data_IF_788892031949
#
_entry.id   IF_788892031949
#
_cell.length_a   1.000
_cell.length_b   1.000
_cell.length_c   1.000
_cell.angle_alpha   90.00
_cell.angle_beta   90.00
_cell.angle_gamma   90.00
#
_symmetry.space_group_name_H-M   'P 1'
#
loop_
_entity.id
_entity.type
_entity.pdbx_description
1 polymer ?
#
# COMPACT_ATOMS: atom_id res chain seq x y z
N UNK A 1 8.39 14.14 -7.52
CA UNK A 1 7.23 13.39 -7.69
C UNK A 1 6.25 13.61 -5.81
N UNK A 2 7.11 12.99 -5.32
CA UNK A 2 5.89 12.74 -3.69
C UNK A 2 5.50 14.44 -3.23
N UNK A 3 6.08 15.54 -3.91
CA UNK A 3 5.35 16.60 -3.36
C UNK A 3 4.16 17.22 -4.07
N UNK A 4 3.79 16.09 -4.94
CA UNK A 4 2.26 15.70 -5.30
C UNK A 4 1.91 14.31 -4.88
N UNK A 5 2.36 13.76 -4.47
CA UNK A 5 0.93 13.04 -3.45
C UNK A 5 0.28 13.72 -2.74
N UNK A 6 -1.07 13.16 -2.89
CA UNK A 6 -2.10 13.77 -2.18
C UNK A 6 -2.49 13.11 -1.01
N UNK A 7 -1.52 12.25 -0.35
CA UNK A 7 -0.89 12.46 1.37
C UNK A 7 -0.59 13.49 1.68
N UNK A 8 0.34 14.40 1.00
CA UNK A 8 1.19 15.91 1.15
C UNK A 8 0.38 16.89 0.54
N UNK A 9 -0.76 16.65 0.25
CA UNK A 9 -1.63 18.22 0.22
C UNK A 9 -2.88 18.29 0.94
N UNK A 10 -3.36 19.36 1.02
CA UNK A 10 -3.93 20.16 1.68
C UNK A 10 -5.08 20.53 0.90
N UNK A 11 -6.48 21.03 1.64
CA UNK A 11 -7.72 21.16 0.74
C UNK A 11 -7.64 22.77 -0.20
N UNK A 12 -7.28 22.92 -1.24
CA UNK A 12 -8.85 22.36 -1.81
C UNK A 12 -8.21 20.91 -2.95
N UNK A 13 -6.78 20.69 -3.16
CA UNK A 13 -6.08 19.77 -3.73
C UNK A 13 -6.16 18.47 -3.34
N UNK A 14 -6.33 18.04 -2.27
CA UNK A 14 -6.25 17.29 -1.38
C UNK A 14 -7.97 16.29 -1.85
N UNK A 15 -9.05 17.26 -1.78
CA UNK A 15 -10.36 16.71 -1.52
C UNK A 15 -10.25 16.35 -3.11
N UNK A 16 -9.60 17.04 -4.21
CA UNK A 16 -10.22 16.81 -5.72
C UNK A 16 -9.07 15.66 -5.97
N UNK A 17 -8.22 15.23 -5.54
CA UNK A 17 -7.67 13.98 -5.89
C UNK A 17 -7.85 12.99 -4.96
N UNK A 18 -8.15 12.81 -3.91
CA UNK A 18 -9.15 12.24 -3.17
C UNK A 18 -10.41 11.52 -3.79
N UNK A 19 -11.25 12.34 -4.12
CA UNK A 19 -12.47 12.20 -5.13
C UNK A 19 -12.19 11.38 -6.13
N UNK A 20 -11.25 11.95 -6.90
CA UNK A 20 -10.66 11.23 -8.01
C UNK A 20 -10.30 9.48 -8.09
N UNK A 21 -9.34 9.55 -6.79
CA UNK A 21 -9.07 8.07 -6.24
C UNK A 21 -10.52 7.30 -5.94
N UNK A 22 -11.19 7.84 -5.15
CA UNK A 22 -12.34 7.17 -4.75
C UNK A 22 -13.29 6.55 -5.86
N UNK A 23 -13.56 7.01 -6.51
CA UNK A 23 -14.28 7.15 -7.76
C UNK A 23 -13.48 5.62 -8.40
N UNK A 24 -12.33 5.82 -8.79
CA UNK A 24 -11.99 4.20 -9.37
C UNK A 24 -11.44 3.30 -7.94
N UNK A 25 -11.69 3.41 -6.67
CA UNK A 25 -11.52 2.47 -5.87
C UNK A 25 -12.82 2.45 -5.12
N UNK A 26 -13.95 1.75 -5.64
CA UNK A 26 -15.36 1.29 -5.32
C UNK A 26 -15.53 -0.27 -5.12
N UNK A 27 -16.40 -0.12 -3.98
CA UNK A 27 -16.49 -1.74 -3.37
C UNK A 27 -16.40 -2.69 -3.77
N UNK A 28 -17.21 -2.36 -4.69
CA UNK A 28 -17.17 -3.57 -6.23
C UNK A 28 -16.00 -3.48 -7.36
N UNK A 29 -15.23 -2.88 -7.19
CA UNK A 29 -13.85 -3.21 -8.10
C UNK A 29 -13.19 -4.25 -6.59
N UNK A 30 -12.81 -3.52 -5.82
CA UNK A 30 -12.47 -4.53 -4.52
C UNK A 30 -12.94 -5.76 -4.69
N UNK A 31 -14.20 -5.87 -4.26
CA UNK A 31 -15.12 -7.26 -4.59
C UNK A 31 -14.31 -8.13 -5.74
N UNK A 32 -14.68 -7.61 -6.89
CA UNK A 32 -14.07 -8.20 -8.30
C UNK A 32 -12.52 -8.83 -8.00
N UNK A 33 -11.82 -8.23 -7.31
CA UNK A 33 -10.39 -8.51 -7.09
C UNK A 33 -10.33 -10.06 -6.17
N UNK A 34 -11.45 -10.40 -5.25
CA UNK A 34 -11.15 -11.17 -4.24
C UNK A 34 -10.70 -12.72 -4.90
N UNK A 35 -11.34 -13.28 -6.16
CA UNK A 35 -11.46 -14.22 -7.10
C UNK A 35 -9.65 -14.27 -7.28
N UNK A 36 -8.89 -12.74 -7.74
CA UNK A 36 -7.88 -12.93 -8.24
C UNK A 36 -6.90 -12.63 -6.93
N UNK A 37 -6.95 -12.31 -5.94
CA UNK A 37 -5.98 -11.72 -4.55
C UNK A 37 -6.12 -13.60 -4.28
N UNK A 38 -7.38 -14.23 -4.23
CA UNK A 38 -7.49 -16.22 -3.78
C UNK A 38 -5.90 -16.69 -4.55
N UNK A 39 -6.40 -16.54 -6.07
CA UNK A 39 -5.89 -17.33 -6.81
C UNK A 39 -3.90 -17.01 -7.04
N UNK A 40 -4.14 -15.96 -6.55
CA UNK A 40 -2.20 -15.13 -6.20
C UNK A 40 -1.76 -16.05 -5.09
N UNK A 41 -2.51 -15.80 -3.79
CA UNK A 41 -2.69 -16.53 -2.91
C UNK A 41 -2.53 -17.80 -2.44
N UNK A 42 -3.19 -18.65 -3.51
CA UNK A 42 -3.38 -20.20 -3.82
C UNK A 42 -1.68 -20.56 -4.75
N UNK A 43 -1.34 -20.08 -6.03
CA UNK A 43 -0.53 -20.34 -6.39
C UNK A 43 1.21 -19.55 -5.83
N UNK A 44 0.84 -18.97 -4.52
CA UNK A 44 2.22 -18.41 -3.46
C UNK A 44 2.60 -19.86 -2.65
N UNK A 45 1.49 -20.14 -2.36
CA UNK A 45 1.41 -21.00 -1.24
C UNK A 45 1.54 -22.42 -1.65
N UNK A 46 1.11 -22.83 -2.97
CA UNK A 46 1.17 -24.00 -3.96
C UNK A 46 2.69 -23.82 -4.01
N UNK A 47 3.61 -23.52 -4.15
CA UNK A 47 4.73 -23.13 -4.43
C UNK A 47 6.42 -23.55 -3.21
N UNK A 48 5.37 -23.51 -2.29
CA UNK A 48 6.31 -23.60 -1.34
C UNK A 48 5.96 -24.86 -0.28
N UNK A 49 4.77 -25.30 -0.38
CA UNK A 49 4.20 -26.45 0.05
C UNK A 49 4.86 -27.44 0.45
N UNK A 50 6.00 -28.06 -0.81
CA UNK A 50 6.47 -29.37 -0.75
C UNK A 50 7.57 -29.47 0.10
N UNK A 51 8.15 -28.37 0.99
CA UNK A 51 9.23 -27.68 0.96
C UNK A 51 9.34 -27.94 2.48
N UNK A 52 8.09 -28.40 3.11
CA UNK A 52 7.86 -28.42 4.90
C UNK A 52 8.49 -27.64 5.70
N UNK A 53 9.20 -26.36 5.36
CA UNK A 53 9.26 -24.99 5.71
C UNK A 53 9.36 -23.65 4.85
N UNK A 54 9.34 -22.63 5.46
CA UNK A 54 9.28 -21.76 4.54
C UNK A 54 9.42 -20.42 5.39
N UNK A 55 9.97 -18.91 4.22
CA UNK A 55 10.42 -17.80 4.95
C UNK A 55 8.79 -17.27 4.26
N UNK A 56 8.32 -17.21 5.30
CA UNK A 56 6.38 -16.60 5.25
C UNK A 56 7.05 -15.28 4.78
N UNK A 57 7.76 -14.09 4.79
CA UNK A 57 7.87 -12.73 4.41
C UNK A 57 8.39 -13.24 2.66
N UNK A 58 9.67 -13.80 2.41
CA UNK A 58 9.39 -13.89 1.11
C UNK A 58 8.61 -14.97 0.11
N UNK A 59 8.24 -15.85 0.74
CA UNK A 59 7.25 -16.76 -0.02
C UNK A 59 5.73 -16.21 -0.42
N UNK A 60 4.90 -15.10 0.67
CA UNK A 60 3.62 -14.85 0.42
C UNK A 60 3.80 -13.30 0.87
N UNK A 61 4.26 -12.91 2.09
CA UNK A 61 3.84 -11.30 2.47
C UNK A 61 4.05 -10.60 1.76
N UNK A 62 5.52 -10.83 1.20
CA UNK A 62 6.07 -9.98 0.42
C UNK A 62 5.63 -9.67 -1.24
N UNK A 63 5.65 -10.71 -2.29
CA UNK A 63 5.10 -10.83 -3.32
C UNK A 63 3.92 -10.83 -3.69
N UNK A 64 2.72 -11.18 -3.12
CA UNK A 64 1.59 -10.88 -2.48
C UNK A 64 0.88 -9.06 -2.81
N UNK A 65 0.82 -8.42 -2.06
CA UNK A 65 0.59 -7.23 -2.49
C UNK A 65 1.33 -6.25 -3.66
N UNK A 66 2.43 -6.79 -3.77
CA UNK A 66 3.33 -6.31 -4.97
C UNK A 66 2.06 -6.69 -6.06
N UNK A 67 1.83 -7.89 -6.02
CA UNK A 67 1.08 -8.80 -7.60
C UNK A 67 -0.10 -8.16 -7.59
N UNK A 68 -0.55 -7.85 -6.33
CA UNK A 68 -2.33 -7.29 -6.72
C UNK A 68 -2.04 -5.93 -7.19
N UNK A 69 -1.30 -5.16 -6.17
CA UNK A 69 -1.45 -3.55 -6.58
C UNK A 69 -0.79 -3.76 -8.37
N UNK A 70 0.23 -4.45 -8.44
CA UNK A 70 0.41 -4.25 -10.12
C UNK A 70 -0.53 -4.15 -10.82
N UNK A 71 -1.31 -6.08 -10.58
CA UNK A 71 -2.12 -6.01 -10.93
C UNK A 71 -3.66 -5.20 -11.35
N UNK A 72 -4.09 -4.44 -10.37
CA UNK A 72 -4.94 -3.62 -10.41
C UNK A 72 -4.61 -2.10 -11.28
N UNK A 73 -2.98 -1.71 -11.12
CA UNK A 73 -2.77 -1.08 -12.29
C UNK A 73 -2.44 -1.40 -13.43
N UNK A 74 -3.24 -2.67 -14.02
CA UNK A 74 -2.29 -3.04 -15.50
C UNK A 74 -1.11 -2.94 -15.62
N UNK A 75 -0.35 -3.53 -14.77
CA UNK A 75 1.20 -3.86 -14.72
C UNK A 75 1.47 -5.35 -15.38
N UNK A 76 2.49 -5.45 -16.20
CA UNK A 76 2.74 -6.84 -16.93
C UNK A 76 3.14 -7.20 -15.86
N UNK A 77 2.74 -9.26 -15.52
CA UNK A 77 3.57 -9.84 -14.85
C UNK A 77 5.41 -9.52 -14.80
N UNK A 78 5.94 -9.53 -15.94
CA UNK A 78 6.93 -9.47 -16.24
C UNK A 78 8.06 -8.29 -15.35
N UNK A 79 7.26 -7.19 -15.09
CA UNK A 79 7.55 -6.00 -14.83
C UNK A 79 7.54 -6.07 -13.27
N UNK A 80 7.06 -7.03 -12.83
CA UNK A 80 6.46 -6.69 -11.10
C UNK A 80 7.89 -6.67 -10.51
N UNK A 81 8.63 -7.46 -10.22
CA UNK A 81 10.09 -7.75 -9.99
C UNK A 81 10.70 -5.70 -10.06
N UNK A 82 10.75 -5.35 -11.29
CA UNK A 82 11.32 -3.89 -11.33
C UNK A 82 10.44 -2.78 -10.44
N UNK A 83 9.01 -2.99 -10.34
CA UNK A 83 8.23 -2.64 -10.07
C UNK A 83 8.50 -2.18 -8.73
N UNK A 84 8.52 -3.84 -8.05
CA UNK A 84 8.95 -3.54 -6.48
C UNK A 84 10.28 -2.77 -6.34
N UNK A 85 11.30 -2.94 -7.12
CA UNK A 85 12.43 -2.33 -6.51
C UNK A 85 11.92 -0.36 -6.37
N UNK A 86 11.24 -0.04 -7.43
CA UNK A 86 11.23 1.13 -7.16
C UNK A 86 10.19 1.52 -6.13
N UNK A 87 8.99 0.75 -5.93
CA UNK A 87 8.36 0.54 -4.77
C UNK A 87 9.17 1.33 -3.62
N UNK A 88 10.39 0.20 -3.18
CA UNK A 88 11.10 0.07 -2.15
C UNK A 88 11.45 1.24 -1.67
N UNK A 89 12.01 1.98 -2.56
CA UNK A 89 13.13 2.59 -2.67
C UNK A 89 12.35 4.09 -2.14
N UNK A 90 11.02 4.02 -2.83
CA UNK A 90 10.00 5.27 -2.61
C UNK A 90 9.78 5.25 -1.24
N UNK A 91 9.06 3.81 -0.46
CA UNK A 91 8.98 3.73 0.76
C UNK A 91 9.79 4.29 1.85
N UNK A 92 10.76 3.50 1.35
CA UNK A 92 11.92 3.94 2.16
C UNK A 92 12.39 5.41 2.65
N UNK A 93 12.17 6.15 1.80
CA UNK A 93 12.21 7.77 1.59
C UNK A 93 11.52 8.67 2.22
N UNK A 94 10.11 7.76 2.99
CA UNK A 94 8.73 8.04 3.47
C UNK A 94 9.99 8.03 5.33
N UNK A 95 10.87 6.91 5.68
CA UNK A 95 11.13 7.37 6.47
C UNK A 95 11.99 7.94 7.58
N UNK A 96 12.29 8.61 8.67
CA UNK A 96 12.84 9.47 9.34
C UNK A 96 14.54 8.63 9.19
N UNK A 97 15.04 9.47 8.12
CA UNK A 97 16.65 8.93 7.95
C UNK A 97 17.33 10.11 7.72
N UNK A 98 18.63 9.92 8.31
CA UNK A 98 19.64 10.60 7.48
C UNK A 98 20.65 10.25 6.75
N UNK A 99 20.59 9.35 5.80
CA UNK A 99 21.44 8.62 4.96
C UNK A 99 21.06 9.28 3.47
N UNK A 100 22.01 9.75 3.17
CA UNK A 100 21.74 10.76 1.73
C UNK A 100 21.42 9.43 0.56
N UNK A 101 21.93 8.36 0.62
CA UNK A 101 21.71 7.29 -0.19
C UNK A 101 20.26 6.75 -0.50
N UNK A 102 19.49 6.95 1.08
CA UNK A 102 18.08 6.38 0.45
C UNK A 102 17.44 7.51 -0.55
N UNK A 103 17.58 8.95 -0.09
CA UNK A 103 16.86 9.86 -0.60
C UNK A 103 17.37 9.89 -2.63
N UNK A 104 18.66 9.72 -2.98
CA UNK A 104 18.94 9.35 -4.16
C UNK A 104 18.53 8.25 -4.75
N UNK A 105 18.31 7.56 -4.00
CA UNK A 105 18.02 5.87 -4.44
C UNK A 105 16.61 6.19 -5.05
N UNK A 106 15.95 6.68 -4.01
CA UNK A 106 14.19 7.20 -4.25
C UNK A 106 14.39 8.16 -5.70
N UNK A 107 15.11 8.91 -5.58
CA UNK A 107 15.20 10.18 -6.47
C UNK A 107 15.26 9.41 -7.82
N UNK A 108 16.43 8.39 -8.28
CA UNK A 108 16.31 7.59 -9.09
C UNK A 108 15.41 6.90 -10.08
N UNK A 109 14.81 6.10 -8.71
CA UNK A 109 13.09 5.50 -8.84
C UNK A 109 12.18 5.96 -9.15
N UNK A 110 11.80 7.24 -8.72
CA UNK A 110 10.90 8.23 -9.06
C UNK A 110 11.13 8.01 -10.32
N UNK A 111 12.12 8.45 -11.20
CA UNK A 111 12.43 8.84 -12.34
C UNK A 111 12.04 7.82 -13.01
N UNK A 112 12.24 6.50 -12.94
CA UNK A 112 12.59 5.19 -13.86
C UNK A 112 10.66 4.84 -13.58
N UNK A 113 10.30 5.09 -12.42
CA UNK A 113 8.99 4.72 -12.49
C UNK A 113 7.66 5.61 -13.21
N UNK A 114 8.22 6.98 -13.13
CA UNK A 114 7.84 7.85 -13.56
C UNK A 114 7.59 7.81 -15.54
N UNK A 115 9.28 7.18 -15.92
CA UNK A 115 9.08 7.02 -17.16
C UNK A 115 8.13 5.98 -17.81
N UNK A 116 8.45 4.93 -16.71
CA UNK A 116 7.50 3.55 -17.49
C UNK A 116 6.29 3.92 -17.57
N UNK A 117 5.86 4.75 -16.28
CA UNK A 117 4.32 5.43 -16.20
C UNK A 117 3.89 5.86 -17.45
N UNK A 118 4.49 6.51 -17.83
CA UNK A 118 4.34 7.66 -19.45
C UNK A 118 4.04 7.01 -20.80
N UNK A 119 4.96 5.51 -20.34
CA UNK A 119 4.56 4.36 -21.71
C UNK A 119 3.53 4.10 -21.49
N UNK A 120 3.02 3.26 -20.07
CA UNK A 120 1.79 2.66 -19.90
C UNK A 120 0.46 3.42 -20.34
N UNK A 121 0.56 4.79 -19.68
CA UNK A 121 -0.65 5.47 -19.41
C UNK A 121 -0.84 5.97 -21.63
N UNK A 122 0.36 5.93 -21.94
CA UNK A 122 0.04 6.32 -23.75
C UNK A 122 -0.16 5.15 -24.40
N UNK A 123 -0.09 3.94 -24.00
CA UNK A 123 -1.00 2.52 -24.26
C UNK A 123 -2.33 2.26 -23.94
N UNK A 124 -2.68 2.75 -22.65
CA UNK A 124 -3.99 2.78 -21.76
C UNK A 124 -4.83 3.82 -22.42
N UNK A 125 -4.70 5.11 -23.33
CA UNK A 125 -4.93 5.79 -23.84
C UNK A 125 -5.70 5.51 -25.44
N UNK A 126 -4.38 5.03 -26.20
CA UNK A 126 -5.22 3.86 -27.20
C UNK A 126 -5.44 2.69 -26.96
N UNK A 127 -5.44 2.15 -25.86
CA UNK A 127 -5.56 0.50 -25.58
C UNK A 127 -6.80 0.41 -24.22
N UNK A 128 -7.62 1.05 -24.11
CA UNK A 128 -8.47 1.07 -22.50
C UNK A 128 -8.42 -0.06 -22.11
N UNK A 129 -8.06 -0.47 -20.65
CA UNK A 129 -7.92 -1.92 -20.22
C UNK A 129 -9.41 -1.77 -19.04
N UNK A 130 -9.52 -2.61 -18.54
CA UNK A 130 -10.36 -3.19 -17.53
C UNK A 130 -9.63 -2.44 -16.12
N UNK A 131 -8.87 -2.07 -15.59
CA UNK A 131 -7.86 -1.15 -14.87
C UNK A 131 -8.04 -0.37 -14.43
N UNK A 132 -7.51 -0.05 -12.94
CA UNK A 132 -7.50 1.42 -12.38
C UNK A 132 -6.66 2.39 -13.24
N UNK A 133 -5.47 1.98 -13.85
CA UNK A 133 -5.19 3.20 -14.61
C UNK A 133 -5.77 3.64 -15.99
N UNK A 134 -6.78 2.58 -16.45
CA UNK A 134 -6.89 2.92 -17.35
C UNK A 134 -8.32 4.09 -17.15
N UNK A 135 -8.77 3.61 -15.57
CA UNK A 135 -10.43 4.46 -15.36
C UNK A 135 -9.67 5.88 -14.36
N UNK A 136 -8.17 6.28 -14.27
CA UNK A 136 -7.39 6.92 -13.95
C UNK A 136 -7.27 8.17 -15.14
N UNK A 137 -6.95 7.55 -16.03
CA UNK A 137 -6.65 8.49 -17.54
C UNK A 137 -7.83 8.69 -17.66
N UNK A 138 -9.34 7.89 -18.02
CA UNK A 138 -10.44 8.70 -18.29
C UNK A 138 -10.69 9.80 -17.50
N UNK A 139 -10.76 9.24 -16.15
CA UNK A 139 -10.78 10.59 -15.16
C UNK A 139 -10.02 11.95 -15.22
N UNK A 140 -8.72 11.76 -15.62
CA UNK A 140 -8.17 12.77 -16.56
C UNK A 140 -8.36 13.42 -17.48
N UNK A 141 -8.65 12.75 -18.37
CA UNK A 141 -9.44 13.04 -20.08
C UNK A 141 -11.00 13.72 -19.72
N UNK A 142 -11.82 13.26 -18.80
CA UNK A 142 -13.07 13.65 -18.82
C UNK A 142 -13.30 15.12 -17.83
N UNK A 143 -12.53 16.12 -18.03
CA UNK A 143 -12.58 17.46 -17.36
C UNK A 143 -11.14 18.22 -16.57
N UNK A 144 -9.98 17.61 -17.40
CA UNK A 144 -8.78 18.65 -17.14
C UNK A 144 -8.73 18.54 -15.06
N UNK A 145 -9.55 17.75 -14.85
CA UNK A 145 -9.23 17.77 -13.08
C UNK A 145 -7.90 17.07 -12.50
N UNK A 146 -7.01 15.76 -13.54
CA UNK A 146 -6.20 15.52 -12.92
C UNK A 146 -5.16 15.73 -14.01
N UNK A 147 -3.64 16.28 -13.28
CA UNK A 147 -2.36 16.88 -14.27
C UNK A 147 -2.01 15.28 -15.16
N UNK A 148 -1.20 15.04 -15.80
CA UNK A 148 -0.36 14.32 -16.23
C UNK A 148 0.51 13.58 -15.04
N UNK A 149 1.52 14.96 -14.20
CA UNK A 149 2.14 14.92 -13.45
C UNK A 149 1.12 14.20 -12.18
N UNK A 150 0.05 14.71 -12.10
CA UNK A 150 -0.66 13.69 -10.73
C UNK A 150 -1.12 12.73 -10.82
N UNK A 151 -1.03 12.22 -12.10
CA UNK A 151 -1.60 11.09 -12.60
C UNK A 151 -0.40 9.91 -11.78
N UNK A 152 0.87 10.36 -12.64
CA UNK A 152 1.94 9.56 -12.18
C UNK A 152 2.28 9.57 -10.60
N UNK A 153 2.01 10.89 -9.88
CA UNK A 153 1.91 10.39 -8.72
C UNK A 153 1.05 10.10 -7.69
N UNK A 154 -0.08 9.78 -8.40
CA UNK A 154 -1.48 8.79 -8.28
C UNK A 154 -0.62 7.33 -7.98
N UNK A 155 -0.30 6.88 -8.94
CA UNK A 155 0.17 6.10 -9.22
C UNK A 155 1.27 5.29 -8.36
N UNK A 156 2.11 6.34 -8.54
CA UNK A 156 3.28 6.13 -7.29
C UNK A 156 2.80 5.71 -6.09
N UNK A 157 2.32 6.48 -5.34
CA UNK A 157 1.95 6.50 -4.03
C UNK A 157 0.62 5.35 -4.11
N UNK A 158 0.03 4.88 -4.74
CA UNK A 158 -1.00 4.02 -4.60
C UNK A 158 0.13 2.75 -4.34
N UNK A 159 0.96 2.75 -5.47
CA UNK A 159 1.71 1.61 -5.64
C UNK A 159 2.42 1.15 -3.83
N UNK A 160 3.21 2.37 -3.56
CA UNK A 160 3.75 2.29 -2.21
C UNK A 160 3.10 2.16 -1.23
N UNK A 161 1.46 2.63 -0.88
CA UNK A 161 0.91 2.91 0.12
C UNK A 161 -0.06 1.25 -0.24
N UNK A 162 -0.24 0.79 -1.50
CA UNK A 162 -0.53 -0.61 -1.19
C UNK A 162 0.15 -2.02 -1.00
N UNK A 163 1.49 -1.68 -0.80
CA UNK A 163 2.47 -2.79 -0.63
C UNK A 163 2.84 -3.17 0.60
N UNK A 164 3.44 -1.74 0.88
CA UNK A 164 4.39 -2.37 2.41
C UNK A 164 3.66 -2.52 3.71
N UNK A 165 2.54 -1.30 3.87
CA UNK A 165 1.61 -1.72 5.16
C UNK A 165 1.00 -3.04 5.52
N UNK A 166 0.72 -3.52 4.08
CA UNK A 166 0.43 -4.92 3.90
C UNK A 166 1.16 -5.94 4.41
N UNK A 167 2.31 -6.20 3.43
CA UNK A 167 3.61 -7.04 3.87
C UNK A 167 4.06 -7.08 5.58
N UNK A 168 4.06 -5.76 6.35
CA UNK A 168 3.64 -5.76 7.63
C UNK A 168 2.72 -6.04 8.52
N UNK A 169 1.45 -5.79 7.79
CA UNK A 169 0.54 -6.72 8.32
C UNK A 169 0.71 -8.11 8.35
N UNK A 170 0.98 -8.67 7.37
CA UNK A 170 0.75 -10.17 7.08
C UNK A 170 1.95 -10.64 7.75
N UNK A 171 3.00 -10.54 7.74
CA UNK A 171 3.71 -10.80 8.87
C UNK A 171 4.14 -10.44 10.39
N UNK A 172 3.59 -9.20 10.48
CA UNK A 172 2.97 -9.09 11.96
C UNK A 172 2.25 -10.14 12.50
N UNK A 173 0.90 -9.99 11.62
CA UNK A 173 -0.10 -10.71 12.04
C UNK A 173 0.01 -12.39 12.43
N UNK A 174 0.60 -12.94 11.30
CA UNK A 174 1.08 -14.38 11.66
C UNK A 174 2.35 -14.26 12.61
N UNK A 175 3.54 -13.90 12.64
CA UNK A 175 3.72 -13.61 13.97
C UNK A 175 3.13 -13.92 15.21
N UNK A 176 2.25 -12.71 15.27
CA UNK A 176 1.56 -12.90 16.28
C UNK A 176 0.54 -14.62 16.76
N UNK A 177 -0.35 -14.43 15.85
CA UNK A 177 -0.70 -15.91 15.81
C UNK A 177 0.28 -17.06 16.27
N UNK A 178 0.93 -17.44 15.21
CA UNK A 178 2.37 -17.91 16.32
C UNK A 178 3.07 -17.76 17.20
N UNK A 179 2.61 -17.08 18.22
CA UNK A 179 2.84 -16.49 19.14
C UNK A 179 1.79 -16.51 20.35
N UNK A 180 0.58 -16.83 19.78
CA UNK A 180 -0.20 -16.87 20.45
C UNK A 180 -1.27 -18.46 20.23
N UNK A 181 -0.94 -19.93 20.11
CA UNK A 181 -1.36 -20.77 19.51
C UNK A 181 -2.83 -21.19 19.62
N UNK A 182 -3.74 -20.49 21.12
CA UNK A 182 -4.95 -20.83 21.26
C UNK A 182 -5.24 -20.18 20.41
N UNK A 183 -5.12 -18.47 20.13
CA UNK A 183 -5.97 -17.88 19.13
C UNK A 183 -5.84 -18.06 17.73
N UNK A 184 -4.96 -19.02 17.24
CA UNK A 184 -4.60 -19.06 16.12
C UNK A 184 -5.72 -20.16 16.05
N UNK A 185 -5.56 -21.23 17.00
CA UNK A 185 -6.41 -22.71 16.48
C UNK A 185 -8.17 -22.37 16.80
N UNK A 186 -8.22 -21.61 17.91
CA UNK A 186 -9.65 -21.04 17.89
C UNK A 186 -9.89 -20.06 16.11
N UNK A 187 -8.95 -19.63 15.16
CA UNK A 187 -9.19 -18.72 14.12
C UNK A 187 -9.87 -19.76 12.94
N UNK A 188 -8.47 -20.91 13.57
CA UNK A 188 -8.94 -22.65 12.63
C UNK A 188 -10.42 -23.03 12.60
N UNK A 189 -10.97 -22.89 13.95
CA UNK A 189 -11.80 -23.75 14.41
C UNK A 189 -13.05 -23.00 13.84
N UNK A 190 -13.08 -21.86 13.76
CA UNK A 190 -13.89 -20.58 13.51
C UNK A 190 -13.66 -19.35 12.35
N UNK A 191 -13.70 -20.17 11.23
CA UNK A 191 -13.19 -18.74 10.15
C UNK A 191 -13.83 -18.17 10.23
N UNK A 192 -15.28 -17.87 10.48
CA UNK A 192 -16.05 -16.93 10.31
C UNK A 192 -15.61 -15.52 11.32
N UNK A 193 -14.66 -15.87 12.63
CA UNK A 193 -13.78 -14.85 13.27
C UNK A 193 -12.98 -14.05 12.59
N UNK A 194 -12.48 -14.01 11.06
CA UNK A 194 -11.81 -13.66 10.15
C UNK A 194 -11.50 -12.15 10.13
N UNK A 195 -12.47 -11.45 10.11
CA UNK A 195 -13.03 -10.11 9.99
C UNK A 195 -12.41 -9.26 11.42
N UNK A 196 -12.68 -9.92 12.25
CA UNK A 196 -12.55 -9.25 13.58
C UNK A 196 -11.19 -9.41 13.84
N UNK A 197 -10.71 -10.45 13.71
CA UNK A 197 -9.20 -11.21 13.33
C UNK A 197 -8.16 -10.60 12.94
N UNK A 198 -8.45 -9.84 11.94
CA UNK A 198 -7.53 -8.86 11.02
C UNK A 198 -7.42 -7.63 11.65
N UNK A 199 -9.19 -6.99 12.16
CA UNK A 199 -9.00 -5.69 12.64
C UNK A 199 -8.23 -5.66 14.05
N UNK A 200 -8.36 -6.79 15.02
CA UNK A 200 -7.12 -6.60 16.26
C UNK A 200 -5.95 -7.05 15.46
N UNK A 201 -4.93 -7.76 14.96
CA UNK A 201 -4.24 -7.71 14.20
C UNK A 201 -3.43 -6.22 14.05
N UNK A 202 -4.47 -5.35 12.92
CA UNK A 202 -3.62 -4.12 12.79
C UNK A 202 -3.71 -3.20 13.93
N UNK A 203 -4.48 -3.71 15.33
CA UNK A 203 -4.58 -2.90 16.61
C UNK A 203 -3.45 -3.52 17.64
N UNK A 204 -3.17 -4.51 17.56
CA UNK A 204 -1.75 -5.51 18.29
C UNK A 204 -0.38 -5.12 17.82
N UNK A 205 -0.61 -4.96 16.16
CA UNK A 205 0.85 -4.58 16.12
C UNK A 205 1.01 -3.69 14.84
N UNK A 206 0.65 -2.79 15.04
CA UNK A 206 0.11 -2.16 13.62
C UNK A 206 1.58 -2.01 12.70
N UNK A 207 1.03 -2.08 11.25
CA UNK A 207 1.94 -1.65 10.07
C UNK A 207 1.96 -0.17 9.91
N UNK A 208 1.36 0.25 10.49
CA UNK A 208 2.01 2.08 10.99
C UNK A 208 2.41 2.82 12.39
N UNK A 209 3.48 2.46 12.17
CA UNK A 209 3.70 2.86 13.79
C UNK A 209 3.33 4.38 14.21
N UNK A 210 3.80 5.25 13.32
CA UNK A 210 3.62 6.02 13.30
C UNK A 210 2.84 7.41 12.31
N UNK A 211 2.15 8.43 12.57
CA UNK A 211 1.64 8.96 11.69
C UNK A 211 1.89 10.75 12.16
N UNK A 212 2.61 11.41 11.22
CA UNK A 212 2.84 12.91 11.79
C UNK A 212 1.75 13.55 10.49
N UNK A 213 1.43 15.19 11.60
CA UNK A 213 0.67 16.16 10.69
C UNK A 213 1.89 17.21 11.10
N UNK A 214 1.81 18.34 10.21
CA UNK A 214 2.12 20.14 10.41
C UNK A 214 0.88 20.80 10.00
N UNK A 215 0.87 21.42 11.27
CA UNK A 215 -0.04 22.34 11.59
C UNK A 215 0.08 23.92 10.46
N UNK A 216 -0.67 24.06 9.96
CA UNK A 216 -0.51 25.43 9.20
C UNK A 216 -0.51 26.71 10.16
N UNK A 217 -1.03 26.34 11.11
CA UNK A 217 -1.87 27.51 12.32
C UNK A 217 -1.36 27.09 13.84
N UNK A 218 -1.00 27.94 14.48
CA UNK A 218 -1.22 27.80 15.89
C UNK A 218 -2.37 27.08 16.86
N UNK A 219 -2.18 25.88 17.06
CA UNK A 219 -3.22 25.08 17.23
C UNK A 219 -2.66 25.24 18.96
N UNK A 220 -3.77 24.62 19.92
CA UNK A 220 -4.02 24.95 20.95
C UNK A 220 -4.45 23.85 21.58
N UNK A 221 -3.46 22.84 21.99
CA UNK A 221 -3.39 21.00 22.41
C UNK A 221 -3.98 21.32 24.00
N UNK A 222 -4.84 20.74 24.84
CA UNK A 222 -5.53 20.72 25.68
C UNK A 222 -3.83 19.82 26.29
N UNK A 223 -3.33 20.17 27.58
CA UNK A 223 -1.98 19.18 28.11
C UNK A 223 -2.63 18.19 28.44
N UNK A 224 -1.66 16.87 27.78
CA UNK A 224 -1.61 15.27 27.66
C UNK A 224 -1.85 14.95 29.57
N UNK A 225 -3.00 14.35 29.97
CA UNK A 225 -2.08 14.48 31.16
C UNK A 225 -1.35 13.41 31.60
N UNK A 226 -0.22 14.25 32.26
CA UNK A 226 0.98 13.32 32.99
C UNK A 226 0.88 11.63 33.24
N UNK A 227 1.00 10.95 32.53
CA UNK A 227 0.60 9.50 33.47
C UNK A 227 2.33 9.60 34.43
N UNK A 228 2.41 9.78 35.17
CA UNK A 228 3.15 10.13 36.17
C UNK A 228 3.54 8.42 36.83
N UNK A 229 4.71 8.58 36.67
CA UNK A 229 4.90 7.20 37.03
C UNK A 229 4.30 7.19 38.78
N UNK A 230 3.07 5.73 38.60
CA UNK A 230 3.12 5.53 39.84
C UNK A 230 4.02 4.81 40.97
N UNK A 231 5.30 5.24 41.58
CA UNK A 231 5.84 5.09 42.63
C UNK A 231 5.19 4.30 43.46
N UNK A 232 4.77 3.25 43.12
CA UNK A 232 4.53 2.24 43.75
C UNK A 232 5.23 1.79 45.74
N UNK A 233 5.21 2.32 46.69
CA UNK A 233 5.78 2.42 48.27
C UNK A 233 4.90 0.52 48.54
#
# INVERSE_FOLDING_TARGET
MQSRWLLLKNPPDHTRLRGLVHKAFTPRIVDQMRQQIQSITDRLLDAVQGDGQADLVAALAYPLPVTVIAAMLGIPAQDHDQFHVWSDDLARSLDLTDEPEVYNRAGRSAVALTDYLREIVARRRREPGADLLTALVQAEEAGGRLSEDELYATCALLLVAGHETTINLIGNGTLALLRHPDQLQRLRERPELIETAVEELLRYDSPVQLTSRLTLDRVETAPLPCLGPEVGS
#
